data_IF_814900762962
#
_entry.id   IF_814900762962
#
_cell.length_a   1.000
_cell.length_b   1.000
_cell.length_c   1.000
_cell.angle_alpha   90.00
_cell.angle_beta   90.00
_cell.angle_gamma   90.00
#
_symmetry.space_group_name_H-M   'P 1'
#
loop_
_entity.id
_entity.type
_entity.pdbx_description
1 polymer ?
#
# COMPACT_ATOMS: atom_id res chain seq x y z
N UNK A 1 -6.64 6.59 -7.48
CA UNK A 1 -6.18 7.77 -7.30
C UNK A 1 -4.68 8.09 -6.63
N UNK A 2 -4.13 9.44 -7.49
CA UNK A 2 -2.94 9.46 -6.54
C UNK A 2 -3.08 10.33 -5.57
N UNK A 3 -1.84 10.57 -4.66
CA UNK A 3 -2.21 11.92 -3.73
C UNK A 3 -1.92 13.30 -4.15
N UNK A 4 -2.49 14.31 -4.25
CA UNK A 4 -1.36 15.32 -4.53
C UNK A 4 -0.43 15.63 -3.30
N UNK A 5 0.69 16.81 -4.28
CA UNK A 5 1.88 16.94 -3.58
C UNK A 5 2.85 15.78 -3.70
N UNK A 6 2.30 14.53 -3.74
CA UNK A 6 3.37 13.29 -3.93
C UNK A 6 3.08 12.11 -4.78
N UNK A 7 3.40 13.21 -5.89
CA UNK A 7 3.25 13.01 -7.50
C UNK A 7 4.39 11.87 -7.88
N UNK A 8 5.40 11.75 -7.51
CA UNK A 8 7.03 11.29 -7.54
C UNK A 8 6.42 10.10 -6.67
N UNK A 9 6.15 9.95 -5.43
CA UNK A 9 5.97 8.86 -4.34
C UNK A 9 5.05 7.88 -5.09
N UNK A 10 4.14 8.99 -5.74
CA UNK A 10 2.67 8.02 -5.99
C UNK A 10 3.12 6.88 -6.81
N UNK A 11 4.09 7.72 -8.20
CA UNK A 11 3.97 6.86 -9.35
C UNK A 11 4.91 5.38 -9.06
N UNK A 12 5.97 6.20 -7.94
CA UNK A 12 6.93 4.79 -7.98
C UNK A 12 6.11 3.59 -6.96
N UNK A 13 5.05 3.68 -6.58
CA UNK A 13 4.30 3.09 -5.80
C UNK A 13 3.71 2.27 -6.41
N UNK A 14 3.01 3.22 -7.78
CA UNK A 14 1.76 2.67 -8.78
C UNK A 14 3.01 1.10 -9.18
N UNK A 15 3.90 1.41 -10.02
CA UNK A 15 5.40 1.15 -10.13
C UNK A 15 5.02 -0.22 -9.73
N UNK A 16 5.60 -0.12 -8.60
CA UNK A 16 5.91 -1.49 -7.73
C UNK A 16 4.66 -2.05 -7.87
N UNK A 17 3.21 -2.11 -7.47
CA UNK A 17 2.00 -2.49 -7.96
C UNK A 17 2.10 -2.90 -9.50
N UNK A 18 2.56 -2.16 -10.34
CA UNK A 18 2.91 -2.83 -11.54
C UNK A 18 3.95 -4.22 -11.85
N UNK A 19 5.31 -4.12 -11.13
CA UNK A 19 6.08 -4.94 -10.84
C UNK A 19 5.48 -6.05 -10.26
N UNK A 20 5.04 -5.93 -9.00
CA UNK A 20 4.36 -7.06 -8.03
C UNK A 20 3.15 -7.89 -9.21
N UNK A 21 2.48 -6.99 -9.69
CA UNK A 21 1.42 -8.02 -10.60
C UNK A 21 2.42 -9.19 -11.89
N UNK A 22 3.30 -8.18 -12.49
CA UNK A 22 4.20 -8.98 -13.61
C UNK A 22 4.80 -10.25 -12.72
N UNK A 23 6.10 -9.35 -11.80
CA UNK A 23 6.77 -10.76 -11.32
C UNK A 23 5.81 -12.28 -10.45
N UNK A 24 4.16 -11.72 -9.83
CA UNK A 24 3.49 -12.88 -9.51
C UNK A 24 3.23 -13.92 -11.23
N UNK A 25 3.08 -13.67 -12.27
CA UNK A 25 2.48 -14.33 -13.31
C UNK A 25 4.25 -14.93 -13.91
N UNK A 26 5.31 -14.37 -14.16
CA UNK A 26 5.97 -14.65 -14.22
C UNK A 26 6.71 -15.62 -13.50
N UNK A 27 6.25 -15.70 -12.30
CA UNK A 27 7.62 -17.01 -11.37
C UNK A 27 6.05 -17.83 -10.97
N UNK A 28 5.42 -18.01 -11.43
CA UNK A 28 4.01 -18.98 -11.18
C UNK A 28 4.69 -20.19 -11.45
N UNK A 29 5.23 -20.38 -12.71
CA UNK A 29 5.73 -21.89 -13.00
C UNK A 29 6.69 -22.03 -12.09
N UNK A 30 7.04 -21.37 -11.30
CA UNK A 30 8.24 -21.74 -9.97
C UNK A 30 7.39 -22.21 -8.81
N UNK A 31 6.21 -22.00 -8.89
CA UNK A 31 5.71 -22.25 -7.14
C UNK A 31 5.87 -20.87 -6.56
N UNK A 32 6.52 -19.91 -7.36
CA UNK A 32 6.94 -18.33 -6.02
C UNK A 32 5.46 -18.02 -6.36
N UNK A 33 4.99 -17.06 -5.38
CA UNK A 33 3.85 -16.11 -5.06
C UNK A 33 4.81 -14.52 -4.85
N UNK A 34 4.08 -13.48 -5.56
CA UNK A 34 4.60 -12.31 -5.23
C UNK A 34 3.92 -11.43 -4.45
N UNK A 35 3.57 -11.16 -3.36
CA UNK A 35 2.54 -10.07 -2.65
C UNK A 35 3.11 -8.76 -2.19
N UNK A 36 2.14 -7.94 -2.33
CA UNK A 36 2.55 -6.44 -2.08
C UNK A 36 1.47 -5.84 -1.04
N UNK A 37 2.33 -5.09 0.17
CA UNK A 37 1.05 -4.83 1.30
C UNK A 37 1.43 -2.77 1.51
N UNK A 38 -0.01 -2.33 1.45
CA UNK A 38 -0.14 -1.45 1.34
C UNK A 38 -0.50 -0.62 2.48
N UNK A 39 0.10 0.53 2.97
CA UNK A 39 -0.30 0.57 4.68
C UNK A 39 -0.76 1.98 4.86
N UNK A 40 -1.64 2.72 5.30
CA UNK A 40 -1.63 3.90 5.55
C UNK A 40 -0.66 4.72 6.17
N UNK A 41 -1.15 5.97 6.04
CA UNK A 41 -0.02 6.51 7.22
C UNK A 41 0.17 6.65 8.52
N UNK A 42 2.08 6.15 9.19
CA UNK A 42 1.91 6.94 10.63
C UNK A 42 3.60 5.94 10.45
N UNK A 43 4.49 6.50 9.59
CA UNK A 43 6.08 5.81 9.87
C UNK A 43 7.02 7.32 10.14
N UNK A 44 7.71 7.23 11.38
CA UNK A 44 8.85 8.00 10.95
C UNK A 44 8.95 9.16 10.01
N UNK A 45 8.82 8.42 8.36
CA UNK A 45 8.68 9.76 7.11
C UNK A 45 7.67 9.96 7.10
N UNK A 46 6.16 10.13 7.60
CA UNK A 46 5.40 10.93 7.80
C UNK A 46 5.62 12.30 8.52
N UNK A 47 5.98 11.90 9.48
CA UNK A 47 6.14 13.47 10.36
C UNK A 47 7.45 14.55 9.06
N UNK A 48 8.18 13.76 7.90
CA UNK A 48 8.84 14.76 7.34
C UNK A 48 7.82 15.28 6.23
N UNK A 49 7.02 14.42 5.76
CA UNK A 49 5.86 14.70 4.81
C UNK A 49 5.04 15.44 5.33
N UNK A 50 4.51 15.75 6.43
CA UNK A 50 3.49 16.97 7.45
C UNK A 50 4.68 18.03 7.16
N UNK A 51 5.69 17.56 8.05
CA UNK A 51 6.56 19.25 7.64
C UNK A 51 6.80 20.01 6.32
N UNK A 52 6.91 19.05 5.02
CA UNK A 52 7.33 19.70 4.31
C UNK A 52 5.15 19.86 3.21
N UNK A 53 4.64 19.37 3.84
CA UNK A 53 2.99 19.62 3.55
C UNK A 53 2.88 20.99 3.73
N UNK A 54 3.01 21.23 5.49
CA UNK A 54 2.47 22.29 5.93
C UNK A 54 3.19 23.38 5.85
N UNK A 55 4.93 23.56 5.71
CA UNK A 55 5.71 24.55 5.00
C UNK A 55 4.79 25.13 3.82
N UNK A 56 4.68 24.13 2.54
CA UNK A 56 4.24 24.79 1.73
C UNK A 56 3.12 25.39 1.79
N UNK A 57 1.99 25.02 2.46
CA UNK A 57 0.39 25.36 2.81
C UNK A 57 0.84 26.62 3.73
N UNK A 58 1.42 26.92 4.03
CA UNK A 58 1.93 27.98 5.24
C UNK A 58 1.31 28.01 6.51
N UNK A 59 1.06 26.80 6.65
CA UNK A 59 0.25 26.31 7.56
C UNK A 59 0.78 25.59 9.11
N UNK A 60 0.77 25.59 10.72
CA UNK A 60 1.25 24.74 11.13
C UNK A 60 1.47 23.51 11.34
N UNK A 61 2.20 22.86 11.66
CA UNK A 61 2.71 21.53 11.55
C UNK A 61 1.49 20.46 12.21
N UNK A 62 1.45 19.89 11.75
CA UNK A 62 0.32 18.19 11.99
C UNK A 62 -0.87 18.63 11.01
N UNK A 63 -1.05 20.00 10.02
CA UNK A 63 -1.34 20.38 9.32
C UNK A 63 -1.87 19.24 8.36
N UNK A 64 -1.02 18.44 7.05
CA UNK A 64 -0.81 17.77 6.68
C UNK A 64 -1.19 16.13 7.23
N UNK A 65 -0.87 15.72 7.92
CA UNK A 65 -1.38 14.72 8.93
C UNK A 65 -3.16 14.98 9.06
N UNK A 66 -3.88 15.97 9.57
CA UNK A 66 -4.96 16.34 10.07
C UNK A 66 -5.86 15.96 8.44
N UNK A 67 -5.16 16.64 7.43
CA UNK A 67 -6.01 16.62 5.91
C UNK A 67 -5.91 15.11 5.54
N UNK A 68 -4.87 14.61 6.12
CA UNK A 68 -4.97 13.04 5.76
C UNK A 68 -5.44 12.03 6.44
N UNK A 69 -5.99 12.14 7.78
CA UNK A 69 -6.73 11.57 8.82
C UNK A 69 -8.31 11.44 8.34
N UNK A 70 -8.85 13.04 7.35
CA UNK A 70 -9.72 12.85 7.22
C UNK A 70 -10.26 12.07 6.22
N UNK A 71 -9.46 10.99 5.13
CA UNK A 71 -10.01 10.66 4.53
C UNK A 71 -9.73 8.77 4.39
N UNK A 72 -9.74 8.90 6.26
CA UNK A 72 -9.27 7.05 7.10
C UNK A 72 -11.03 7.02 7.22
N UNK A 73 -11.68 6.25 6.51
CA UNK A 73 -12.78 5.63 6.65
C UNK A 73 -12.94 5.31 8.11
N UNK A 74 -11.84 4.75 8.27
CA UNK A 74 -11.96 4.40 9.97
C UNK A 74 -11.43 5.00 11.16
N UNK A 75 -11.34 6.66 10.61
CA UNK A 75 -11.41 7.91 11.81
C UNK A 75 -10.06 7.80 12.49
N UNK A 76 -9.11 7.18 12.62
CA UNK A 76 -8.06 6.34 13.48
C UNK A 76 -6.55 6.54 12.49
N UNK A 77 -5.74 6.79 12.16
CA UNK A 77 -4.26 7.00 12.08
C UNK A 77 -4.32 5.27 12.57
N UNK A 78 -3.19 4.57 11.86
CA UNK A 78 -2.81 3.16 11.62
C UNK A 78 -1.66 2.89 12.51
N UNK A 79 -1.87 2.69 14.14
CA UNK A 79 -0.61 2.66 15.18
C UNK A 79 0.54 0.99 14.35
N UNK A 80 1.60 1.28 15.41
CA UNK A 80 2.79 0.63 15.44
C UNK A 80 2.18 -1.14 15.69
N UNK A 81 1.50 -1.28 16.43
CA UNK A 81 1.32 -2.53 16.60
C UNK A 81 0.60 -3.64 16.21
N UNK A 82 -0.63 -2.57 14.99
CA UNK A 82 -1.36 -3.76 13.95
C UNK A 82 -0.67 -4.27 12.76
N UNK A 83 1.20 -3.93 12.60
CA UNK A 83 1.64 -4.80 12.02
C UNK A 83 2.05 -6.14 11.50
N UNK A 84 1.29 -7.01 12.97
CA UNK A 84 2.03 -8.43 13.07
C UNK A 84 0.86 -8.96 12.65
N UNK A 85 -0.66 -8.36 12.46
CA UNK A 85 -1.90 -9.33 12.03
C UNK A 85 -1.81 -9.46 10.36
N UNK A 86 -1.06 -8.36 9.42
CA UNK A 86 -1.41 -8.38 8.25
C UNK A 86 -0.08 -9.03 7.72
N UNK A 87 1.09 -8.81 8.38
CA UNK A 87 2.19 -10.09 7.68
C UNK A 87 1.61 -11.54 7.89
N UNK A 88 1.25 -12.10 8.66
CA UNK A 88 0.63 -13.35 9.07
C UNK A 88 -0.59 -13.47 7.76
N UNK A 89 -1.43 -12.84 7.79
CA UNK A 89 -2.11 -13.34 6.70
C UNK A 89 -1.64 -13.19 5.48
N UNK A 90 -0.68 -12.85 4.49
CA UNK A 90 0.33 -12.98 3.44
C UNK A 90 0.81 -14.18 3.44
N UNK A 91 1.18 -14.60 4.40
CA UNK A 91 2.07 -16.16 4.32
C UNK A 91 0.55 -17.13 4.27
N UNK A 92 -0.56 -16.91 4.56
CA UNK A 92 -1.48 -17.97 4.38
C UNK A 92 -2.18 -18.10 3.92
N UNK A 93 -2.69 -17.18 2.96
CA UNK A 93 -3.77 -16.49 1.98
C UNK A 93 -4.07 -16.18 0.67
N UNK A 94 -2.50 -15.84 0.12
CA UNK A 94 -2.25 -15.71 -0.93
C UNK A 94 -3.37 -14.35 -1.85
N UNK A 95 -3.56 -13.52 -0.67
CA UNK A 95 -4.21 -12.28 -0.60
C UNK A 95 -3.90 -11.39 -0.88
N UNK A 96 -3.58 -10.87 -2.91
CA UNK A 96 -3.61 -9.54 -3.53
C UNK A 96 -4.43 -8.68 -2.58
N UNK A 97 -4.05 -7.26 -1.92
CA UNK A 97 -4.90 -6.39 -1.63
C UNK A 97 -5.31 -5.44 -2.76
N UNK A 98 -5.07 -5.92 -3.97
CA UNK A 98 -5.28 -4.88 -4.96
C UNK A 98 -6.04 -5.86 -6.04
N UNK A 99 -7.40 -5.14 -6.70
CA UNK A 99 -8.21 -5.77 -7.65
C UNK A 99 -8.80 -7.08 -7.06
N UNK A 100 -10.13 -7.48 -7.53
CA UNK A 100 -10.91 -8.69 -6.96
C UNK A 100 -10.00 -9.98 -8.20
N UNK A 101 -10.19 -11.12 -7.47
CA UNK A 101 -9.87 -11.79 -8.53
C UNK A 101 -10.42 -12.20 -9.55
N UNK A 102 -9.34 -11.90 -10.48
CA UNK A 102 -9.14 -12.81 -12.08
C UNK A 102 -8.27 -13.89 -11.44
N UNK A 103 -9.08 -14.71 -11.89
CA UNK A 103 -8.85 -16.36 -11.69
C UNK A 103 -7.28 -16.81 -11.04
N UNK A 104 -7.72 -17.54 -9.48
CA UNK A 104 -6.46 -18.13 -9.64
C UNK A 104 -7.30 -19.37 -9.53
N UNK A 105 -8.65 -19.65 -9.58
CA UNK A 105 -8.78 -21.11 -9.57
C UNK A 105 -9.04 -21.73 -10.93
N UNK A 106 -8.69 -20.99 -12.07
CA UNK A 106 -8.99 -21.67 -13.12
C UNK A 106 -7.49 -22.93 -13.69
N UNK A 107 -6.44 -22.77 -12.70
CA UNK A 107 -5.32 -23.36 -13.49
C UNK A 107 -5.24 -24.99 -12.56
N UNK A 108 -5.28 -25.37 -11.71
CA UNK A 108 -5.60 -26.68 -11.01
C UNK A 108 -5.58 -27.76 -11.79
N UNK A 109 -6.36 -27.68 -13.07
CA UNK A 109 -6.71 -28.76 -14.31
C UNK A 109 -5.87 -28.60 -15.72
N UNK A 110 -4.67 -29.01 -15.90
CA UNK A 110 -4.37 -29.56 -17.09
C UNK A 110 -4.00 -28.50 -17.87
N UNK A 111 -2.78 -28.09 -17.92
CA UNK A 111 -2.04 -28.08 -18.79
C UNK A 111 -0.38 -28.72 -18.85
#
# INVERSE_FOLDING_TARGET
>A
MGNPELAVYSSSKFAVRGLTQTAARDLAHLGITVNGYCRGSLNPMWAEIDRQVSEAAGKPLGYGTQEFAKRITLGRLSGAGRRRGLRLLSRRSGLQLYDRPIAADRWRHGI
#
